data_IF_157592581595
#
_entry.id   IF_157592581595
#
_cell.length_a   1.000
_cell.length_b   1.000
_cell.length_c   1.000
_cell.angle_alpha   90.00
_cell.angle_beta   90.00
_cell.angle_gamma   90.00
#
_symmetry.space_group_name_H-M   'P 1'
#
loop_
_entity.id
_entity.type
_entity.pdbx_description
1 polymer ?
#
# COMPACT_ATOMS: atom_id res chain seq x y z
N UNK A 1 -17.44 -9.99 -19.47
CA UNK A 1 -16.73 -10.00 -17.90
C UNK A 1 -15.94 -8.90 -17.58
N UNK A 2 -16.27 -8.09 -16.23
CA UNK A 2 -15.39 -6.75 -16.12
C UNK A 2 -14.17 -7.85 -14.85
N UNK A 3 -13.21 -7.68 -14.89
CA UNK A 3 -12.14 -8.49 -14.48
C UNK A 3 -11.95 -7.40 -13.50
N UNK A 4 -12.02 -8.54 -11.83
CA UNK A 4 -11.72 -7.64 -10.63
C UNK A 4 -10.39 -7.33 -10.45
N UNK A 5 -9.76 -6.15 -10.24
CA UNK A 5 -8.13 -6.24 -10.35
C UNK A 5 -8.12 -6.43 -8.77
N UNK A 6 -7.43 -7.31 -7.82
CA UNK A 6 -6.53 -7.87 -6.46
C UNK A 6 -5.62 -7.43 -6.38
N UNK A 7 -5.44 -6.62 -5.77
CA UNK A 7 -4.35 -5.88 -4.27
C UNK A 7 -3.88 -7.25 -3.27
N UNK A 8 -2.34 -7.31 -3.98
CA UNK A 8 -1.84 -8.43 -2.88
C UNK A 8 -0.78 -7.76 -1.82
N UNK A 9 -1.05 -7.98 -0.85
CA UNK A 9 -0.34 -7.48 0.60
C UNK A 9 0.43 -7.93 1.28
N UNK A 10 1.93 -7.85 0.90
CA UNK A 10 2.66 -9.44 1.61
C UNK A 10 3.94 -8.41 2.93
N UNK A 11 4.12 -9.01 3.82
CA UNK A 11 4.65 -8.40 5.12
C UNK A 11 6.22 -9.76 4.91
N UNK A 12 6.99 -9.67 3.94
CA UNK A 12 8.20 -10.41 4.38
C UNK A 12 9.28 -10.12 5.70
N UNK A 13 8.50 -9.51 6.47
CA UNK A 13 8.99 -9.37 7.59
C UNK A 13 8.87 -9.96 8.98
N UNK A 14 9.97 -10.49 10.13
CA UNK A 14 9.80 -11.24 10.93
C UNK A 14 8.65 -10.54 11.90
N UNK A 15 8.04 -9.06 12.05
CA UNK A 15 7.05 -8.40 12.79
C UNK A 15 5.73 -8.30 12.35
N UNK A 16 4.52 -8.36 13.23
CA UNK A 16 3.71 -7.98 13.13
C UNK A 16 3.67 -6.36 12.31
N UNK A 17 3.20 -6.01 11.30
CA UNK A 17 2.57 -4.86 10.28
C UNK A 17 1.76 -4.03 10.59
N UNK A 18 1.11 -3.10 11.26
CA UNK A 18 0.68 -2.44 11.09
C UNK A 18 0.36 -1.38 10.16
N UNK A 19 -0.58 -1.53 9.39
CA UNK A 19 -0.65 -0.49 7.66
C UNK A 19 -2.39 0.23 8.31
N UNK A 20 -2.18 1.50 7.68
CA UNK A 20 -3.26 2.37 7.92
C UNK A 20 -3.50 3.11 6.56
N UNK A 21 -4.71 3.39 6.28
CA UNK A 21 -5.29 4.24 5.22
C UNK A 21 -4.31 4.23 3.78
N UNK A 22 -4.39 2.73 3.28
CA UNK A 22 -4.05 2.24 2.23
C UNK A 22 -4.62 2.57 1.06
N UNK A 23 -4.16 3.06 -0.15
CA UNK A 23 -4.54 4.30 -1.02
C UNK A 23 -4.23 3.62 -2.87
N UNK A 24 -4.86 3.71 -3.36
CA UNK A 24 -4.41 3.54 -4.80
C UNK A 24 -4.37 4.80 -5.89
N UNK A 25 -4.26 5.46 -6.45
CA UNK A 25 -4.23 6.90 -7.11
C UNK A 25 -5.19 7.48 -6.54
N UNK A 26 -4.96 7.54 -4.81
CA UNK A 26 -5.82 8.67 -3.76
C UNK A 26 -6.86 8.20 -3.53
N UNK A 27 -7.69 6.87 -3.89
CA UNK A 27 -8.76 6.23 -3.38
C UNK A 27 -8.45 5.22 -2.67
N UNK A 28 -8.86 5.90 -1.22
CA UNK A 28 -8.85 4.59 -0.05
C UNK A 28 -8.83 3.23 -0.43
N UNK A 29 -8.11 2.26 -0.66
CA UNK A 29 -8.61 0.36 -0.61
C UNK A 29 -8.89 -0.46 0.89
N UNK A 30 -8.48 0.48 1.50
CA UNK A 30 -8.71 -0.24 3.08
C UNK A 30 -8.12 0.45 4.08
N UNK A 31 -9.06 0.37 5.11
CA UNK A 31 -8.79 1.56 6.60
C UNK A 31 -7.25 1.10 7.20
N UNK A 32 -7.45 -0.04 7.48
CA UNK A 32 -6.34 -0.91 8.23
C UNK A 32 -5.98 -2.19 7.94
N UNK A 33 -4.68 -2.90 8.14
CA UNK A 33 -4.13 -3.73 7.57
C UNK A 33 -3.43 -4.45 8.94
N UNK A 34 -3.43 -5.60 10.07
CA UNK A 34 -2.31 -5.60 10.47
C UNK A 34 -1.98 -7.05 9.83
N UNK A 35 -0.74 -7.44 9.64
CA UNK A 35 0.09 -8.28 8.97
C UNK A 35 1.07 -8.97 9.98
N UNK A 36 0.51 -10.49 10.55
CA UNK A 36 1.75 -11.52 10.93
C UNK A 36 2.93 -10.95 10.21
N UNK A 37 3.82 -11.94 10.62
CA UNK A 37 5.32 -12.11 10.20
C UNK A 37 5.26 -13.21 8.92
N UNK A 38 5.39 -13.01 7.55
CA UNK A 38 5.17 -13.29 6.27
C UNK A 38 4.08 -13.91 5.89
N UNK A 39 3.35 -12.55 6.34
CA UNK A 39 1.49 -12.63 6.27
C UNK A 39 0.91 -12.22 4.47
N UNK A 40 0.08 -12.90 3.62
CA UNK A 40 0.15 -12.11 2.94
C UNK A 40 -1.59 -12.19 2.56
N UNK A 41 -1.91 -11.07 2.02
CA UNK A 41 -3.63 -10.45 2.15
C UNK A 41 -3.78 -10.53 0.81
N UNK A 42 -4.86 -10.92 0.76
CA UNK A 42 -5.38 -10.66 -1.01
C UNK A 42 -6.52 -9.28 -0.30
N UNK A 43 -7.03 -8.11 -1.21
CA UNK A 43 -8.26 -7.49 -1.67
C UNK A 43 -8.69 -7.19 -2.61
N UNK A 44 -9.60 -7.48 -3.45
CA UNK A 44 -10.52 -7.03 -4.32
C UNK A 44 -10.68 -5.39 -4.54
N UNK A 45 -10.30 -4.69 -5.27
CA UNK A 45 -10.21 -3.24 -5.16
C UNK A 45 -11.94 -3.18 -5.62
N UNK A 46 -12.17 -1.77 -4.94
CA UNK A 46 -13.37 -1.57 -5.68
C UNK A 46 -13.76 -1.30 -6.54
N UNK A 47 -15.20 -1.16 -7.69
CA UNK A 47 -15.15 -1.11 -8.87
C UNK A 47 -15.09 0.31 -9.51
N UNK A 48 -14.97 1.54 -8.51
CA UNK A 48 -14.56 2.61 -8.37
C UNK A 48 -13.37 2.87 -8.32
N UNK A 49 -12.67 2.19 -8.11
CA UNK A 49 -11.13 2.36 -8.49
C UNK A 49 -10.35 1.78 -9.67
N UNK A 50 -9.99 2.39 -10.65
CA UNK A 50 -9.94 1.89 -11.83
C UNK A 50 -8.13 2.70 -11.51
N UNK A 51 -7.31 1.91 -11.55
CA UNK A 51 -6.06 2.29 -11.29
C UNK A 51 -5.42 2.87 -12.76
N UNK A 52 -4.91 3.96 -12.54
CA UNK A 52 -4.29 4.85 -13.99
C UNK A 52 -2.97 4.04 -14.89
N UNK A 53 -2.80 4.22 -15.60
CA UNK A 53 -1.53 3.24 -16.07
C UNK A 53 -0.35 3.12 -15.58
N UNK A 54 0.12 4.03 -14.22
CA UNK A 54 1.01 3.88 -13.13
C UNK A 54 1.21 3.83 -11.83
N UNK A 55 -0.05 3.00 -11.45
CA UNK A 55 -0.83 3.35 -10.31
C UNK A 55 -0.28 3.57 -9.17
N UNK A 56 -0.50 4.43 -8.48
CA UNK A 56 0.79 4.94 -7.33
C UNK A 56 -0.16 4.08 -6.20
N UNK A 57 0.97 3.31 -5.17
CA UNK A 57 0.48 2.44 -3.90
C UNK A 57 0.77 3.40 -2.83
N UNK A 58 0.54 3.85 -1.69
CA UNK A 58 0.53 4.47 -0.50
C UNK A 58 -0.13 3.90 0.71
N UNK A 59 0.73 3.72 1.43
CA UNK A 59 0.37 3.60 2.98
C UNK A 59 0.61 4.48 4.13
N UNK A 60 -0.03 4.31 5.49
CA UNK A 60 1.25 4.35 6.81
C UNK A 60 1.10 2.91 7.29
N UNK A 61 2.38 3.23 8.30
CA UNK A 61 2.37 2.23 9.28
C UNK A 61 2.46 2.73 10.92
N UNK A 62 2.64 2.15 11.71
CA UNK A 62 2.69 2.50 13.02
C UNK A 62 3.56 1.72 13.48
N UNK A 63 4.26 2.73 14.35
CA UNK A 63 5.75 2.06 14.80
C UNK A 63 5.42 1.57 16.14
N UNK A 64 6.23 1.00 16.77
CA UNK A 64 6.33 0.48 18.58
C UNK A 64 6.30 1.73 19.22
N UNK A 65 6.43 3.11 18.99
CA UNK A 65 6.45 4.05 20.00
C UNK A 65 5.10 5.33 18.89
N UNK A 66 4.07 4.40 18.62
CA UNK A 66 2.75 4.78 18.37
C UNK A 66 3.18 6.01 16.93
N UNK A 67 4.07 6.33 16.67
CA UNK A 67 4.55 7.28 14.84
C UNK A 67 4.17 6.62 14.23
N UNK A 68 3.33 7.67 13.10
CA UNK A 68 2.90 7.09 11.68
C UNK A 68 4.17 7.30 10.67
N UNK A 69 4.56 6.59 9.64
CA UNK A 69 5.49 6.96 8.56
C UNK A 69 5.12 6.31 7.70
N UNK A 70 5.32 7.03 6.76
CA UNK A 70 4.57 7.16 5.75
C UNK A 70 4.96 6.17 4.26
N UNK A 71 4.33 5.35 3.42
CA UNK A 71 5.26 4.64 2.58
C UNK A 71 4.84 4.71 0.91
N UNK A 72 4.84 4.78 0.33
CA UNK A 72 4.51 4.37 -0.98
C UNK A 72 5.15 3.88 -2.41
N UNK A 73 5.02 3.21 -3.59
CA UNK A 73 5.16 3.05 -4.53
C UNK A 73 3.95 3.61 -5.94
N UNK A 74 5.24 3.31 -6.79
CA UNK A 74 4.51 3.40 -8.50
C UNK A 74 4.54 2.24 -9.26
N UNK A 75 3.70 1.68 -9.42
CA UNK A 75 3.48 0.46 -10.21
C UNK A 75 4.01 1.12 -11.84
N UNK A 76 5.00 0.86 -12.08
CA UNK A 76 5.99 1.04 -13.36
C UNK A 76 5.59 -0.32 -14.74
N UNK A 77 4.25 -0.60 -14.08
CA UNK A 77 4.41 -1.95 -15.27
C UNK A 77 4.84 -3.02 -14.95
N UNK A 78 5.02 -3.30 -13.60
CA UNK A 78 5.48 -4.38 -12.60
C UNK A 78 4.20 -5.13 -11.64
N UNK A 79 4.65 -6.44 -11.52
CA UNK A 79 2.94 -6.82 -11.07
C UNK A 79 3.37 -6.74 -8.93
N UNK A 80 4.87 -6.61 -8.87
CA UNK A 80 5.20 -6.68 -7.51
C UNK A 80 6.13 -5.46 -7.41
N UNK A 81 5.92 -4.87 -5.96
CA UNK A 81 6.95 -4.09 -5.40
C UNK A 81 6.56 -4.12 -4.19
N UNK A 82 8.29 -3.31 -3.48
CA UNK A 82 8.68 -2.85 -2.23
C UNK A 82 7.75 -1.35 -2.04
N UNK A 83 7.29 -0.98 -1.15
CA UNK A 83 6.73 0.15 -0.76
C UNK A 83 8.36 1.14 -0.20
N UNK A 84 8.21 2.16 -0.54
CA UNK A 84 10.08 2.56 0.80
C UNK A 84 9.27 3.71 1.15
N UNK A 85 9.70 4.23 2.33
CA UNK A 85 9.22 5.25 3.17
C UNK A 85 9.95 6.46 2.47
N UNK A 86 8.40 7.05 2.43
CA UNK A 86 8.74 8.79 2.13
C UNK A 86 9.47 9.73 3.44
N UNK A 87 10.99 9.79 3.12
CA UNK A 87 11.26 10.88 4.29
C UNK A 87 10.45 12.17 4.00
N UNK A 88 10.65 13.00 5.53
CA UNK A 88 9.78 14.08 5.90
C UNK A 88 9.69 15.37 4.98
N UNK A 89 10.97 15.58 4.21
CA UNK A 89 11.68 16.47 2.88
C UNK A 89 11.01 15.85 1.67
N UNK A 90 10.91 14.64 1.55
CA UNK A 90 10.04 14.11 0.04
C UNK A 90 8.74 14.79 -0.63
N UNK A 91 8.98 15.44 -1.40
CA UNK A 91 7.97 16.14 -2.13
C UNK A 91 6.72 15.10 -1.92
N UNK A 92 5.55 15.40 -1.91
CA UNK A 92 4.40 15.19 -2.56
C UNK A 92 4.45 14.24 -3.82
N UNK A 93 5.04 14.42 -4.49
CA UNK A 93 5.71 14.42 -6.03
C UNK A 93 6.42 12.94 -6.23
N UNK A 94 7.22 12.62 -5.63
CA UNK A 94 8.05 11.38 -4.92
C UNK A 94 7.58 10.13 -4.92
N UNK A 95 6.14 10.77 -4.29
CA UNK A 95 5.33 9.21 -5.39
C UNK A 95 5.45 8.86 -6.64
#
# INVERSE_FOLDING_TARGET
QSASVVLTVHNPTPYHASLQALHIDGVQVAESLLLAPGEQVERVLPKNVMPSLHPRFSYRALTDYGGQRRYCARFNGQATLTARLLENNAFQEEC
#
